data_IF_155921005040
#
_entry.id   IF_155921005040
#
_cell.length_a   1.000
_cell.length_b   1.000
_cell.length_c   1.000
_cell.angle_alpha   90.00
_cell.angle_beta   90.00
_cell.angle_gamma   90.00
#
_symmetry.space_group_name_H-M   'P 1'
#
loop_
_entity.id
_entity.type
_entity.pdbx_description
1 polymer ?
#
# COMPACT_ATOMS: atom_id res chain seq x y z
N UNK A 1 -25.95 -46.51 2.44
CA UNK A 1 -25.94 -45.74 2.31
C UNK A 1 -24.91 -44.35 2.59
N UNK A 2 -23.54 -44.28 1.68
CA UNK A 2 -22.80 -43.59 2.24
C UNK A 2 -22.52 -42.32 1.55
N UNK A 3 -24.13 -41.34 1.65
CA UNK A 3 -24.09 -40.56 0.94
C UNK A 3 -23.51 -39.03 1.69
N UNK A 4 -23.24 -39.20 2.51
CA UNK A 4 -23.60 -38.27 3.69
C UNK A 4 -21.64 -37.16 3.19
N UNK A 5 -21.13 -37.70 2.23
CA UNK A 5 -19.47 -37.44 2.11
C UNK A 5 -19.33 -36.60 1.18
N UNK A 6 -20.41 -36.11 0.49
CA UNK A 6 -20.89 -35.70 -0.82
C UNK A 6 -20.46 -34.25 -0.68
N UNK A 7 -21.16 -33.62 0.52
CA UNK A 7 -21.50 -32.13 0.79
C UNK A 7 -20.69 -31.28 1.64
N UNK A 8 -19.17 -32.32 2.29
CA UNK A 8 -18.26 -31.90 2.70
C UNK A 8 -16.85 -31.25 1.95
N UNK A 9 -16.98 -31.98 0.54
CA UNK A 9 -15.92 -31.59 -0.44
C UNK A 9 -15.93 -30.29 -0.78
N UNK A 10 -17.11 -29.86 -1.23
CA UNK A 10 -17.68 -28.48 -1.45
C UNK A 10 -16.86 -26.75 -1.17
N UNK A 11 -17.11 -27.38 0.28
CA UNK A 11 -16.71 -26.94 1.32
C UNK A 11 -14.84 -26.38 1.38
N UNK A 12 -14.36 -27.33 1.16
CA UNK A 12 -12.97 -26.97 1.48
C UNK A 12 -12.17 -26.35 -0.30
N UNK A 13 -12.99 -25.86 -0.88
CA UNK A 13 -12.17 -25.54 -2.06
C UNK A 13 -12.30 -23.79 -1.71
N UNK A 14 -13.20 -23.46 -1.14
CA UNK A 14 -13.56 -21.71 -0.91
C UNK A 14 -12.63 -21.45 0.04
N UNK A 15 -12.33 -22.13 0.96
CA UNK A 15 -10.92 -21.66 2.14
C UNK A 15 -9.94 -21.62 1.26
N UNK A 16 -9.70 -21.98 0.48
CA UNK A 16 -8.07 -21.77 -0.65
C UNK A 16 -7.99 -20.65 -1.19
N UNK A 17 -9.40 -20.74 -2.29
CA UNK A 17 -9.43 -19.09 -2.69
C UNK A 17 -9.27 -17.89 -2.17
N UNK A 18 -9.67 -17.65 -0.89
CA UNK A 18 -9.81 -16.89 0.72
C UNK A 18 -8.34 -16.20 0.80
N UNK A 19 -7.23 -17.67 1.22
CA UNK A 19 -5.93 -17.33 1.64
C UNK A 19 -5.45 -16.72 0.90
N UNK A 20 -5.71 -16.62 -0.85
CA UNK A 20 -4.41 -16.44 -1.59
C UNK A 20 -4.99 -15.04 -1.91
N UNK A 21 -6.18 -14.61 -1.93
CA UNK A 21 -6.40 -13.16 -1.58
C UNK A 21 -6.81 -12.09 -0.77
N UNK A 22 -6.44 -12.45 0.48
CA UNK A 22 -6.12 -12.00 1.82
C UNK A 22 -4.72 -11.81 2.03
N UNK A 23 -3.90 -12.75 1.03
CA UNK A 23 -2.36 -12.50 0.94
C UNK A 23 -1.85 -11.57 0.08
N UNK A 24 -3.00 -11.36 -0.99
CA UNK A 24 -2.17 -10.27 -1.89
C UNK A 24 -2.93 -8.79 -1.27
N UNK A 25 -3.59 -8.92 -0.69
CA UNK A 25 -4.14 -7.56 0.34
C UNK A 25 -3.51 -7.22 1.98
N UNK A 26 -2.79 -8.26 2.12
CA UNK A 26 -2.33 -7.97 3.09
C UNK A 26 -0.61 -7.67 2.61
N UNK A 27 0.08 -7.73 1.28
CA UNK A 27 0.95 -7.59 0.93
C UNK A 27 1.01 -5.88 0.56
N UNK A 28 -0.47 -5.86 0.17
CA UNK A 28 -0.18 -4.24 -0.52
C UNK A 28 -1.02 -3.14 0.84
N UNK A 29 -1.34 -3.62 1.61
CA UNK A 29 -1.61 -3.05 3.19
C UNK A 29 -0.42 -2.84 4.00
N UNK A 30 0.86 -3.88 3.90
CA UNK A 30 2.55 -3.71 4.24
C UNK A 30 2.83 -2.51 3.90
N UNK A 31 2.75 -2.66 2.33
CA UNK A 31 3.14 -1.73 1.27
C UNK A 31 2.87 -0.12 1.64
N UNK A 32 1.35 0.20 2.27
CA UNK A 32 0.67 0.86 1.99
C UNK A 32 1.16 2.01 3.90
N UNK A 33 1.57 0.61 4.57
CA UNK A 33 2.11 1.20 5.98
C UNK A 33 3.20 1.71 5.78
N UNK A 34 4.33 1.29 5.02
CA UNK A 34 5.77 1.24 4.49
C UNK A 34 5.46 3.34 3.86
N UNK A 35 4.45 3.50 3.51
CA UNK A 35 4.38 4.63 2.81
C UNK A 35 3.93 5.49 3.35
N UNK A 36 3.15 5.05 4.61
CA UNK A 36 2.42 6.44 5.30
C UNK A 36 3.93 6.71 6.29
N UNK A 37 4.36 5.73 6.56
CA UNK A 37 5.67 5.99 7.32
C UNK A 37 6.72 6.72 6.85
N UNK A 38 6.78 6.57 5.70
CA UNK A 38 7.51 7.44 4.71
C UNK A 38 7.17 8.45 4.54
N UNK A 39 6.10 8.71 3.97
CA UNK A 39 5.29 10.79 4.12
C UNK A 39 5.62 11.31 5.72
N UNK A 40 5.47 10.37 6.93
CA UNK A 40 5.22 11.12 8.51
C UNK A 40 6.67 11.30 8.42
N UNK A 41 7.61 10.50 8.59
CA UNK A 41 9.36 10.83 8.27
C UNK A 41 10.04 12.10 7.41
N UNK A 42 9.15 12.16 6.27
CA UNK A 42 9.63 12.83 5.13
C UNK A 42 8.95 14.36 5.85
N UNK A 43 7.86 14.54 6.03
CA UNK A 43 7.28 15.54 6.83
C UNK A 43 7.72 16.25 7.95
N UNK A 44 8.56 15.57 9.15
CA UNK A 44 9.56 15.33 9.92
C UNK A 44 10.84 16.10 9.40
N UNK A 45 11.39 15.92 8.71
CA UNK A 45 12.39 15.99 8.31
C UNK A 45 13.29 17.16 7.29
N UNK A 46 11.73 17.30 6.57
CA UNK A 46 11.90 18.40 5.72
C UNK A 46 12.04 20.09 6.31
N UNK A 47 12.95 20.64 5.60
CA UNK A 47 13.17 22.10 5.91
C UNK A 47 11.87 23.08 5.41
N UNK A 48 11.08 22.71 4.28
CA UNK A 48 10.31 23.22 3.36
C UNK A 48 8.47 22.97 4.49
N UNK A 49 7.86 23.86 5.05
CA UNK A 49 6.71 23.44 5.35
C UNK A 49 5.54 23.34 4.57
N UNK A 50 5.51 23.74 3.21
CA UNK A 50 4.67 23.81 2.52
C UNK A 50 4.62 21.99 2.32
N UNK A 51 6.06 21.59 1.69
CA UNK A 51 5.93 20.43 1.67
C UNK A 51 6.23 19.18 2.78
N UNK A 52 6.43 19.71 3.87
CA UNK A 52 5.52 19.05 5.07
C UNK A 52 4.34 18.81 5.41
N UNK A 53 3.96 19.83 5.01
CA UNK A 53 1.82 20.09 4.86
C UNK A 53 1.47 19.14 4.16
N UNK A 54 1.72 18.81 3.12
CA UNK A 54 1.81 18.12 1.76
C UNK A 54 1.95 16.48 1.81
N UNK A 55 3.34 16.08 2.79
CA UNK A 55 3.65 14.98 2.85
C UNK A 55 2.31 14.20 4.05
N UNK A 56 2.52 15.27 4.83
CA UNK A 56 1.21 14.81 6.28
C UNK A 56 -0.29 14.80 5.91
N UNK A 57 -0.74 15.71 4.76
CA UNK A 57 -2.23 15.36 4.22
C UNK A 57 -1.58 13.85 3.68
N UNK A 58 -1.18 13.63 2.88
CA UNK A 58 -0.76 12.50 2.33
C UNK A 58 -0.64 11.27 2.99
N UNK A 59 -0.16 11.40 4.29
CA UNK A 59 -0.33 10.30 5.09
C UNK A 59 -1.65 10.13 5.69
N UNK A 60 -2.62 11.03 6.35
CA UNK A 60 -3.26 11.11 6.97
C UNK A 60 -4.39 9.96 5.86
N UNK A 61 -4.33 10.63 4.68
CA UNK A 61 -5.14 10.39 3.39
C UNK A 61 -5.24 8.29 3.51
N UNK A 62 -3.78 8.14 3.18
CA UNK A 62 -3.38 6.63 2.93
C UNK A 62 -3.62 6.13 4.39
N UNK A 63 -3.93 6.58 5.73
CA UNK A 63 -3.87 5.92 6.70
C UNK A 63 -6.03 5.20 6.40
N UNK A 64 -6.47 5.89 5.75
CA UNK A 64 -7.87 5.45 5.67
C UNK A 64 -8.16 4.72 4.67
N UNK A 65 -7.35 4.82 3.86
CA UNK A 65 -7.23 3.64 2.58
C UNK A 65 -7.16 2.84 3.20
N UNK A 66 -5.55 2.25 4.11
CA UNK A 66 -5.10 1.22 4.86
C UNK A 66 -6.56 0.68 6.15
N UNK A 67 -6.88 1.34 6.77
CA UNK A 67 -8.41 0.97 7.65
C UNK A 67 -9.38 -0.03 6.76
N UNK A 68 -9.72 0.82 5.69
CA UNK A 68 -10.51 -0.11 4.70
C UNK A 68 -10.16 -1.38 4.32
N UNK A 69 -8.93 -1.16 3.50
CA UNK A 69 -8.10 -2.81 3.05
C UNK A 69 -8.26 -3.39 4.51
N UNK A 70 -7.47 -3.35 5.49
CA UNK A 70 -7.66 -3.91 6.33
C UNK A 70 -9.21 -4.88 7.37
N UNK A 71 -10.61 -3.67 6.65
CA UNK A 71 -11.41 -3.98 7.13
C UNK A 71 -12.04 -5.19 5.99
N UNK A 72 -11.84 -4.87 4.82
CA UNK A 72 -11.93 -5.99 3.91
C UNK A 72 -11.16 -7.24 4.02
N UNK A 73 -9.41 -7.55 4.57
CA UNK A 73 -9.29 -8.72 4.62
C UNK A 73 -10.31 -9.41 6.19
N UNK A 74 -10.38 -8.64 7.42
CA UNK A 74 -11.46 -9.09 7.85
C UNK A 74 -12.43 -9.85 7.65
N UNK A 75 -13.11 -8.86 6.98
CA UNK A 75 -14.63 -9.50 6.35
C UNK A 75 -14.40 -10.30 5.11
N UNK A 76 -13.18 -11.05 4.90
CA UNK A 76 -12.99 -12.19 3.72
C UNK A 76 -12.65 -13.64 4.95
N UNK A 77 -12.10 -13.15 6.26
CA UNK A 77 -11.61 -14.05 7.09
C UNK A 77 -10.40 -14.05 7.85
N UNK A 78 -9.79 -13.09 7.10
CA UNK A 78 -8.57 -13.00 6.96
C UNK A 78 -7.73 -12.47 8.42
N UNK A 79 -6.27 -12.58 8.35
CA UNK A 79 -6.41 -11.64 9.41
C UNK A 79 -5.26 -10.03 9.00
N UNK A 80 -5.76 -8.97 9.34
CA UNK A 80 -4.96 -7.94 8.44
C UNK A 80 -3.78 -7.74 9.14
N UNK A 81 -2.95 -7.77 8.13
CA UNK A 81 -1.13 -7.07 8.53
C UNK A 81 -1.77 -5.57 8.82
N UNK A 82 -0.71 -5.45 10.02
CA UNK A 82 -0.67 -4.11 10.65
C UNK A 82 0.91 -3.99 11.13
N UNK A 83 1.31 -4.27 10.61
CA UNK A 83 3.09 -3.86 10.29
C UNK A 83 3.49 -3.84 8.99
N UNK A 84 4.49 -2.78 8.73
CA UNK A 84 5.40 -2.60 7.30
C UNK A 84 5.61 -3.75 7.19
N UNK A 85 6.47 -3.68 5.91
CA UNK A 85 7.41 -5.16 5.37
C UNK A 85 8.93 -4.58 5.49
N UNK A 86 9.02 -5.47 6.90
CA UNK A 86 10.48 -4.96 6.84
C UNK A 86 11.65 -5.76 6.53
N UNK A 87 11.15 -7.37 5.28
CA UNK A 87 11.81 -7.73 4.89
C UNK A 87 11.74 -8.14 3.40
N UNK A 88 10.68 -7.33 3.21
CA UNK A 88 10.20 -7.85 1.51
C UNK A 88 10.80 -6.55 0.75
N UNK A 89 10.53 -7.06 -0.34
CA UNK A 89 10.70 -5.90 -1.93
C UNK A 89 10.29 -5.00 -1.33
N UNK A 90 9.07 -4.70 -0.62
CA UNK A 90 7.91 -3.67 -0.28
C UNK A 90 9.28 -2.66 0.25
N UNK A 91 9.80 -2.92 1.03
CA UNK A 91 10.36 -1.85 1.65
C UNK A 91 11.65 -1.24 1.21
N UNK A 92 11.94 -1.91 -0.02
CA UNK A 92 12.94 -1.01 -1.17
C UNK A 92 12.57 0.14 -1.53
N UNK A 93 11.42 0.10 -1.57
CA UNK A 93 10.74 1.49 -1.82
C UNK A 93 10.99 2.58 -1.55
N UNK A 94 11.09 2.63 -0.23
CA UNK A 94 11.52 3.80 0.71
C UNK A 94 12.58 3.34 1.72
N UNK A 95 14.04 2.74 1.10
CA UNK A 95 15.21 2.53 1.40
C UNK A 95 16.17 3.48 1.85
N UNK A 96 16.29 4.31 1.15
CA UNK A 96 16.94 5.75 0.65
C UNK A 96 16.25 6.70 1.13
N UNK A 97 15.04 6.98 1.49
CA UNK A 97 14.66 8.04 2.27
C UNK A 97 15.16 8.93 3.78
N UNK A 98 16.11 7.17 4.85
CA UNK A 98 16.68 7.83 5.61
C UNK A 98 17.76 8.20 5.65
N UNK A 99 18.85 8.55 4.23
CA UNK A 99 19.59 8.83 3.77
C UNK A 99 19.45 10.36 3.28
N UNK A 100 18.41 10.48 2.44
CA UNK A 100 17.79 11.56 1.76
C UNK A 100 17.29 12.72 3.15
N UNK A 101 17.02 12.05 4.33
CA UNK A 101 16.50 13.24 5.49
C UNK A 101 17.74 13.53 6.33
N UNK A 102 18.73 12.34 6.49
CA UNK A 102 19.75 12.72 7.33
C UNK A 102 20.54 13.73 6.00
N UNK A 103 20.64 14.21 5.25
CA UNK A 103 21.08 15.32 4.47
C UNK A 103 20.83 16.33 4.29
N UNK A 104 19.21 16.47 4.81
CA UNK A 104 18.04 17.66 4.75
C UNK A 104 17.88 18.28 3.86
N UNK A 105 18.22 17.16 2.06
CA UNK A 105 18.26 18.05 1.60
C UNK A 105 16.55 17.90 0.76
N UNK A 106 15.93 19.17 0.48
CA UNK A 106 14.62 18.96 0.06
C UNK A 106 14.23 18.40 -1.16
N UNK A 107 15.09 18.57 -2.16
CA UNK A 107 14.95 17.74 -3.10
C UNK A 107 15.20 16.20 -3.31
N UNK A 108 16.59 15.98 -2.46
CA UNK A 108 16.54 14.15 -2.44
C UNK A 108 15.23 13.97 -1.63
N UNK A 109 14.77 14.31 -0.38
CA UNK A 109 13.57 13.82 -0.04
C UNK A 109 12.34 13.72 -1.27
N UNK A 110 11.67 14.58 -1.84
CA UNK A 110 11.00 14.46 -3.01
C UNK A 110 11.19 13.55 -3.56
N UNK A 111 12.48 13.22 -4.27
CA UNK A 111 12.61 12.62 -5.02
C UNK A 111 12.89 10.82 -4.61
N UNK A 112 12.82 10.87 -3.29
CA UNK A 112 12.67 9.33 -2.27
C UNK A 112 11.49 9.44 -2.61
N UNK A 113 10.38 10.26 -1.90
CA UNK A 113 9.57 9.92 -1.96
C UNK A 113 8.29 9.64 -3.25
N UNK A 114 8.82 10.22 -4.47
CA UNK A 114 8.32 10.01 -5.71
C UNK A 114 8.85 8.53 -6.33
N UNK A 115 10.09 8.25 -5.70
CA UNK A 115 10.61 6.81 -5.98
C UNK A 115 9.48 5.81 -4.98
N UNK A 116 9.25 6.16 -3.74
CA UNK A 116 8.15 5.06 -2.96
C UNK A 116 7.09 5.43 -3.64
N UNK A 117 6.78 6.35 -4.53
CA UNK A 117 5.40 6.40 -5.22
C UNK A 117 4.97 5.42 -5.86
N UNK A 118 6.37 5.57 -7.03
CA UNK A 118 6.40 4.65 -8.23
C UNK A 118 6.36 2.76 -8.05
N UNK A 119 7.04 2.74 -6.60
CA UNK A 119 7.51 1.31 -6.21
C UNK A 119 5.54 1.16 -6.01
N UNK A 120 4.79 1.76 -4.88
CA UNK A 120 3.27 1.38 -4.55
C UNK A 120 2.48 1.62 -6.01
N UNK A 121 2.67 2.44 -6.73
CA UNK A 121 1.83 2.48 -8.12
C UNK A 121 1.93 1.00 -8.65
N UNK A 122 3.10 0.33 -8.65
CA UNK A 122 3.27 -0.73 -9.94
C UNK A 122 2.71 -1.81 -8.89
N UNK A 123 3.44 -2.06 -7.47
CA UNK A 123 2.67 -3.11 -6.71
C UNK A 123 0.50 -3.36 -7.07
N UNK A 124 0.10 -2.10 -6.82
CA UNK A 124 -1.25 -2.30 -7.29
C UNK A 124 -1.54 -2.62 -8.32
N UNK A 125 -1.01 -1.52 -9.21
CA UNK A 125 -1.33 -2.49 -10.59
C UNK A 125 -1.01 -3.62 -11.34
N UNK A 126 0.59 -4.14 -10.62
CA UNK A 126 0.72 -5.43 -11.10
C UNK A 126 -0.92 -6.68 -9.85
N UNK A 127 -1.25 -6.23 -8.94
CA UNK A 127 -2.41 -6.39 -8.55
C UNK A 127 -3.92 -6.74 -8.54
N UNK A 128 -3.68 -5.30 -9.47
CA UNK A 128 -5.52 -5.09 -10.44
C UNK A 128 -5.27 -6.50 -11.31
N UNK A 129 -4.25 -6.37 -12.30
CA UNK A 129 -3.65 -6.93 -13.47
C UNK A 129 -3.71 -8.54 -13.94
N UNK A 130 -2.94 -8.43 -12.72
CA UNK A 130 -2.20 -10.21 -12.58
C UNK A 130 -3.02 -10.95 -11.62
N UNK A 131 -3.49 -10.61 -10.12
CA UNK A 131 -4.28 -11.44 -9.25
C UNK A 131 -6.07 -11.59 -9.99
N UNK A 132 -6.19 -12.54 -9.75
CA UNK A 132 -7.86 -12.41 -9.91
C UNK A 132 -8.45 -12.79 -8.34
N UNK A 133 -8.64 -11.72 -8.15
CA UNK A 133 -9.75 -10.86 -6.66
C UNK A 133 -11.07 -11.24 -7.32
N UNK A 134 -11.93 -11.49 -5.96
CA UNK A 134 -13.18 -11.69 -5.82
C UNK A 134 -13.25 -10.26 -5.76
N UNK A 135 -14.83 -9.85 -6.03
CA UNK A 135 -15.56 -8.67 -6.35
C UNK A 135 -15.25 -7.51 -5.25
N UNK A 136 -15.55 -8.38 -3.72
CA UNK A 136 -15.04 -7.17 -3.06
C UNK A 136 -13.74 -6.95 -2.94
N UNK A 137 -12.92 -7.90 -2.79
CA UNK A 137 -11.04 -7.36 -3.02
C UNK A 137 -10.55 -6.59 -3.99
N UNK A 138 -11.59 -7.04 -5.17
CA UNK A 138 -10.98 -6.12 -6.11
C UNK A 138 -11.90 -4.45 -5.88
N UNK A 139 -12.92 -4.53 -5.45
CA UNK A 139 -13.80 -3.34 -5.38
C UNK A 139 -12.75 -2.45 -4.37
N UNK A 140 -12.11 -3.04 -3.03
CA UNK A 140 -11.39 -2.47 -2.54
C UNK A 140 -10.02 -1.73 -2.66
N UNK A 141 -9.24 -2.86 -3.41
CA UNK A 141 -8.01 -2.28 -4.26
C UNK A 141 -8.28 -1.29 -5.31
N UNK A 142 -9.30 -1.00 -5.93
CA UNK A 142 -9.49 -0.48 -7.06
C UNK A 142 -9.99 1.10 -6.56
N UNK A 143 -10.75 0.89 -5.13
CA UNK A 143 -10.71 2.27 -4.57
C UNK A 143 -9.38 3.07 -3.75
N UNK A 144 -8.45 2.01 -3.84
CA UNK A 144 -7.65 2.27 -3.04
C UNK A 144 -6.09 2.71 -3.94
N UNK A 145 -6.14 1.92 -5.29
CA UNK A 145 -5.54 2.46 -6.33
C UNK A 145 -5.74 4.17 -6.45
N UNK A 146 -7.26 4.42 -6.82
CA UNK A 146 -7.60 6.07 -6.99
C UNK A 146 -6.61 6.54 -5.73
N UNK A 147 -6.52 6.45 -5.03
CA UNK A 147 -5.32 7.25 -3.87
C UNK A 147 -4.39 7.21 -4.32
N UNK A 148 -3.61 5.87 -4.46
CA UNK A 148 -2.30 5.26 -4.53
C UNK A 148 -1.68 6.27 -5.96
N UNK A 149 -2.68 6.29 -7.25
CA UNK A 149 -2.61 7.07 -8.04
C UNK A 149 -1.85 8.75 -8.11
N UNK A 150 -3.79 8.93 -7.62
CA UNK A 150 -3.49 10.85 -6.78
C UNK A 150 -2.07 11.11 -5.95
N UNK A 151 -1.55 10.21 -5.28
CA UNK A 151 -0.82 10.80 -4.28
C UNK A 151 0.41 10.60 -5.77
N UNK A 152 1.27 9.48 -6.53
CA UNK A 152 1.96 9.34 -7.39
C UNK A 152 1.86 11.12 -8.57
N UNK A 153 0.74 11.00 -8.82
CA UNK A 153 0.83 12.27 -9.50
C UNK A 153 1.46 13.17 -8.92
N UNK A 154 0.67 13.68 -7.60
CA UNK A 154 1.31 14.58 -6.83
C UNK A 154 3.14 14.68 -6.93
N UNK A 155 3.06 13.90 -6.69
CA UNK A 155 4.83 13.77 -6.25
C UNK A 155 5.47 13.53 -7.31
N UNK A 156 4.77 13.37 -8.91
CA UNK A 156 5.67 13.20 -9.51
C UNK A 156 6.03 14.88 -10.29
N UNK A 157 4.18 15.19 -10.05
CA UNK A 157 4.25 17.02 -10.07
C UNK A 157 5.53 17.68 -9.53
N UNK A 158 5.59 17.41 -8.37
CA UNK A 158 6.36 18.46 -7.13
C UNK A 158 8.01 18.19 -7.38
N UNK A 159 8.50 17.10 -8.12
CA UNK A 159 9.52 16.48 -8.26
C UNK A 159 9.85 17.18 -9.76
N UNK A 160 9.02 17.35 -10.76
CA UNK A 160 9.52 18.25 -12.00
C UNK A 160 9.04 19.75 -11.72
N UNK A 161 8.83 20.02 -11.05
CA UNK A 161 8.94 21.36 -10.39
C UNK A 161 9.90 22.30 -9.66
N UNK A 162 10.75 20.87 -9.40
CA UNK A 162 11.67 21.61 -8.19
C UNK A 162 13.20 21.04 -9.18
N UNK A 163 13.01 20.20 -10.24
CA UNK A 163 14.14 19.73 -11.07
C UNK A 163 14.85 20.88 -11.75
#
# INVERSE_FOLDING_TARGET
MAYDDYTRTAGGTDNHADVGDTTTLNTLIGTLIDSIEGYQKAAADTTNARFAEMFNARAQERQQVLTRLQATVARLGGNPEDDGTTAGAAHRGWINLKEAVLGRDDEAIVKEVERGEDYLKAKFSTALEHVDLPAEARAAVEEAWTSVKAGHDEMSALKHAID
#
